data_IF_059754374727
#
_entry.id   IF_059754374727
#
_cell.length_a   1.000
_cell.length_b   1.000
_cell.length_c   1.000
_cell.angle_alpha   90.00
_cell.angle_beta   90.00
_cell.angle_gamma   90.00
#
_symmetry.space_group_name_H-M   'P 1'
#
loop_
_entity.id
_entity.type
_entity.pdbx_description
1 polymer ?
#
# COMPACT_ATOMS: atom_id res chain seq x y z
N UNK A 1 -4.64 -1.45 -30.71
CA UNK A 1 -4.52 -1.72 -29.40
C UNK A 1 -3.58 -0.85 -28.12
N UNK A 2 -2.30 -0.46 -28.61
CA UNK A 2 -1.48 0.18 -27.39
C UNK A 2 -2.98 1.28 -26.90
N UNK A 3 -3.54 1.91 -27.76
CA UNK A 3 -4.07 3.35 -27.74
C UNK A 3 -5.04 2.63 -26.81
N UNK A 4 -5.97 1.42 -27.04
CA UNK A 4 -7.08 1.12 -26.26
C UNK A 4 -6.35 0.93 -25.36
N UNK A 5 -5.23 0.23 -24.75
CA UNK A 5 -4.72 0.37 -23.04
C UNK A 5 -4.95 2.05 -22.70
N UNK A 6 -4.49 2.38 -22.79
CA UNK A 6 -4.45 4.11 -22.28
C UNK A 6 -5.88 4.66 -22.14
N UNK A 7 -6.69 4.27 -22.93
CA UNK A 7 -8.11 4.67 -23.31
C UNK A 7 -9.06 4.13 -21.82
N UNK A 8 -8.82 2.56 -22.05
CA UNK A 8 -9.37 1.88 -20.41
C UNK A 8 -8.55 2.61 -19.33
N UNK A 9 -7.33 2.63 -19.21
CA UNK A 9 -6.84 3.07 -18.13
C UNK A 9 -6.68 4.57 -17.48
N UNK A 10 -7.26 5.57 -18.53
CA UNK A 10 -7.94 6.89 -18.44
C UNK A 10 -8.93 6.98 -17.71
N UNK A 11 -9.83 5.91 -18.44
CA UNK A 11 -11.42 5.97 -18.38
C UNK A 11 -11.38 5.00 -16.52
N UNK A 12 -10.87 4.26 -16.20
CA UNK A 12 -10.83 3.43 -14.80
C UNK A 12 -10.06 4.59 -13.76
N UNK A 13 -8.63 5.11 -14.23
CA UNK A 13 -8.41 6.32 -13.26
C UNK A 13 -9.83 7.15 -12.72
N UNK A 14 -10.06 8.07 -13.89
CA UNK A 14 -11.59 8.73 -13.32
C UNK A 14 -12.28 8.30 -12.56
N UNK A 15 -12.76 6.90 -12.34
CA UNK A 15 -14.01 6.61 -11.71
C UNK A 15 -13.77 5.80 -10.38
N UNK A 16 -12.05 6.05 -9.91
CA UNK A 16 -11.50 6.03 -8.55
C UNK A 16 -12.29 6.89 -7.78
N UNK A 17 -12.77 6.71 -6.38
CA UNK A 17 -13.24 7.30 -5.84
C UNK A 17 -12.15 8.09 -5.01
N UNK A 18 -11.25 9.23 -5.40
CA UNK A 18 -10.37 10.41 -4.75
C UNK A 18 -11.05 10.54 -2.90
N UNK A 19 -11.65 10.80 -2.91
CA UNK A 19 -11.95 10.87 -1.28
C UNK A 19 -11.01 10.01 0.12
N UNK A 20 -11.28 8.60 -0.84
CA UNK A 20 -10.57 7.69 -0.13
C UNK A 20 -9.07 7.91 -0.03
N UNK A 21 -8.54 7.77 -1.51
CA UNK A 21 -7.28 8.83 -1.34
C UNK A 21 -6.63 9.70 -0.14
N UNK A 22 -7.78 10.73 -0.65
CA UNK A 22 -7.23 11.88 0.68
C UNK A 22 -7.58 11.26 1.89
N UNK A 23 -8.70 10.52 2.14
CA UNK A 23 -8.08 9.97 3.68
C UNK A 23 -7.10 9.25 3.47
N UNK A 24 -6.66 8.60 2.76
CA UNK A 24 -5.29 7.40 3.43
C UNK A 24 -4.12 8.21 3.48
N UNK A 25 -4.15 9.60 2.78
CA UNK A 25 -3.12 10.36 3.14
C UNK A 25 -3.71 11.53 4.11
N UNK A 26 -4.57 11.54 4.57
CA UNK A 26 -4.88 12.61 5.92
C UNK A 26 -4.49 11.45 7.18
N UNK A 27 -4.44 9.91 6.89
CA UNK A 27 -4.37 8.90 8.06
C UNK A 27 -2.22 8.98 7.62
N UNK A 28 -1.93 8.65 6.66
CA UNK A 28 -0.39 9.12 6.15
C UNK A 28 0.26 9.87 6.88
N UNK A 29 -0.35 11.32 7.10
CA UNK A 29 -0.20 12.53 7.85
C UNK A 29 -0.02 11.71 9.50
N UNK A 30 -1.16 11.84 9.82
CA UNK A 30 -1.05 11.34 11.26
C UNK A 30 -0.32 10.25 11.85
N UNK A 31 0.03 9.14 11.06
CA UNK A 31 1.46 8.60 11.22
C UNK A 31 2.60 9.00 11.25
N UNK A 32 2.72 9.97 10.20
CA UNK A 32 4.45 10.80 10.20
C UNK A 32 4.25 11.70 11.13
N UNK A 33 3.34 12.54 11.96
CA UNK A 33 3.29 13.68 13.25
C UNK A 33 3.27 12.41 14.31
N UNK A 34 2.99 11.37 14.38
CA UNK A 34 2.88 10.74 16.15
C UNK A 34 4.22 9.62 16.01
N UNK A 35 4.89 9.58 15.07
CA UNK A 35 5.85 8.77 15.09
C UNK A 35 5.81 7.27 14.37
N UNK A 36 4.50 6.98 13.98
CA UNK A 36 4.30 5.59 13.36
C UNK A 36 5.08 4.91 12.65
N UNK A 37 4.27 3.80 12.29
CA UNK A 37 4.86 2.85 11.32
C UNK A 37 3.88 2.72 10.14
N UNK A 38 4.51 3.01 9.30
CA UNK A 38 3.58 2.22 8.34
C UNK A 38 4.22 1.18 7.47
N UNK A 39 2.92 0.44 6.91
CA UNK A 39 3.61 -1.39 7.25
C UNK A 39 2.96 -1.46 5.55
N UNK A 40 3.71 -1.76 4.73
CA UNK A 40 3.20 -1.78 3.05
C UNK A 40 3.40 -3.69 2.51
N UNK A 41 2.41 -4.36 2.06
CA UNK A 41 2.57 -5.85 1.78
C UNK A 41 1.69 -5.62 0.49
N UNK A 42 2.50 -7.10 -0.59
CA UNK A 42 2.06 -7.25 -1.33
C UNK A 42 2.31 -8.84 -2.21
N UNK A 43 1.49 -9.06 -3.18
CA UNK A 43 1.89 -10.72 -4.19
C UNK A 43 2.15 -10.23 -5.47
N UNK A 44 3.26 -11.01 -5.79
CA UNK A 44 3.12 -11.16 -6.91
C UNK A 44 3.80 -9.29 -7.70
N UNK A 45 2.83 -8.81 -8.46
CA UNK A 45 2.81 -7.34 -9.00
C UNK A 45 2.87 -6.53 -7.49
N UNK A 46 2.03 -7.05 -7.06
CA UNK A 46 1.44 -6.19 -6.10
C UNK A 46 3.01 -6.07 -5.16
N UNK A 47 3.94 -7.15 -5.11
CA UNK A 47 5.08 -6.96 -4.48
C UNK A 47 5.96 -6.04 -4.55
N UNK A 48 5.61 -5.60 -6.17
CA UNK A 48 7.15 -4.58 -6.83
C UNK A 48 6.53 -3.07 -6.47
N UNK A 49 4.88 -3.11 -6.62
CA UNK A 49 3.84 -1.83 -6.25
C UNK A 49 4.83 -1.32 -4.69
N UNK A 50 4.59 -2.51 -3.59
CA UNK A 50 4.71 -2.39 -2.46
C UNK A 50 6.32 -1.65 -2.00
N UNK A 51 7.43 -2.67 -2.54
CA UNK A 51 8.62 -2.19 -2.75
C UNK A 51 8.72 -1.05 -3.00
N UNK A 52 8.01 -0.67 -4.26
CA UNK A 52 8.78 0.73 -5.12
C UNK A 52 8.13 2.24 -4.11
N UNK A 53 6.70 2.06 -3.39
CA UNK A 53 6.03 2.61 -2.49
C UNK A 53 7.07 2.60 -1.00
N UNK A 54 7.55 1.58 -1.18
CA UNK A 54 8.37 1.82 0.38
C UNK A 54 9.67 2.69 0.34
N UNK A 55 9.99 2.49 -0.66
CA UNK A 55 11.51 2.79 -1.22
C UNK A 55 11.36 4.80 -1.33
N UNK A 56 10.54 4.94 -2.15
CA UNK A 56 9.66 6.23 -2.66
C UNK A 56 9.72 7.13 -1.64
N UNK A 57 8.62 6.14 0.13
CA UNK A 57 8.53 7.02 0.68
C UNK A 57 9.19 7.05 1.81
N UNK A 58 9.99 5.95 2.30
CA UNK A 58 11.28 6.19 2.68
C UNK A 58 12.64 7.32 2.16
N UNK A 59 12.23 7.89 0.99
CA UNK A 59 13.58 8.82 0.70
C UNK A 59 13.29 9.89 -0.16
N UNK A 60 11.85 10.44 -1.01
CA UNK A 60 11.89 11.47 -1.55
C UNK A 60 10.80 12.47 -1.02
N UNK A 61 10.32 12.06 -0.24
CA UNK A 61 9.61 13.39 0.95
C UNK A 61 10.92 14.27 1.91
N UNK A 62 12.07 13.45 2.16
CA UNK A 62 12.62 13.75 2.70
C UNK A 62 14.43 14.17 2.42
N UNK A 63 14.48 14.72 0.53
CA UNK A 63 15.43 14.64 -0.14
C UNK A 63 15.12 15.95 -1.11
N UNK A 64 16.40 17.03 -0.31
CA UNK A 64 16.39 18.16 -0.81
C UNK A 64 16.46 18.49 -2.41
N UNK A 65 15.79 19.10 -2.91
CA UNK A 65 15.99 19.17 -4.64
C UNK A 65 17.45 19.53 -5.10
N UNK A 66 18.19 19.80 -4.54
CA UNK A 66 19.80 19.53 -4.63
C UNK A 66 20.28 18.50 -3.76
N UNK A 67 20.76 17.62 -4.38
CA UNK A 67 21.04 16.24 -3.79
C UNK A 67 22.33 16.29 -2.68
N UNK A 68 23.02 17.62 -3.53
CA UNK A 68 24.09 17.83 -2.16
C UNK A 68 23.82 18.63 -0.86
N UNK A 69 22.59 18.79 -0.96
CA UNK A 69 21.93 19.22 0.50
C UNK A 69 21.52 17.96 1.64
N UNK A 70 22.32 17.99 2.51
CA UNK A 70 21.64 16.99 3.29
C UNK A 70 20.92 17.88 4.46
N UNK A 71 19.75 16.95 4.38
CA UNK A 71 19.00 17.67 5.27
C UNK A 71 18.20 16.78 6.54
N UNK A 72 17.88 17.43 7.88
CA UNK A 72 18.02 17.01 8.91
C UNK A 72 16.47 16.70 9.28
N UNK A 73 15.62 16.38 8.52
CA UNK A 73 14.65 16.14 8.71
C UNK A 73 13.89 14.55 9.21
N UNK A 74 13.16 14.80 10.07
CA UNK A 74 12.66 13.28 10.35
C UNK A 74 12.33 12.75 9.60
N UNK A 75 12.16 11.12 9.26
CA UNK A 75 12.04 10.05 8.13
C UNK A 75 10.90 9.28 8.73
N UNK A 76 10.02 9.40 8.12
CA UNK A 76 8.44 8.23 7.84
C UNK A 76 9.49 7.24 8.45
N UNK A 77 8.69 6.34 9.67
CA UNK A 77 9.28 4.78 9.72
C UNK A 77 7.85 3.49 8.61
N UNK A 78 8.82 3.27 7.52
CA UNK A 78 8.10 2.05 6.83
C UNK A 78 8.93 0.81 6.75
N UNK A 79 7.91 -0.15 6.78
CA UNK A 79 8.38 -1.39 7.08
C UNK A 79 7.37 -2.07 5.93
N UNK A 80 8.02 -2.89 5.15
CA UNK A 80 7.79 -3.69 3.55
C UNK A 80 7.79 -5.17 4.04
N UNK A 81 6.73 -5.87 4.33
CA UNK A 81 6.60 -7.24 4.79
C UNK A 81 6.91 -8.13 3.90
N UNK A 82 6.71 -7.53 2.70
CA UNK A 82 7.30 -8.20 1.13
C UNK A 82 8.79 -8.11 0.81
N UNK A 83 9.34 -7.09 1.16
CA UNK A 83 10.76 -6.97 1.13
C UNK A 83 11.48 -7.80 0.92
N UNK A 84 11.81 -8.86 1.95
CA UNK A 84 12.58 -9.85 2.26
C UNK A 84 12.34 -11.38 1.72
N UNK A 85 12.86 -11.61 1.01
CA UNK A 85 12.51 -13.31 0.59
C UNK A 85 12.73 -14.70 1.08
N UNK A 86 13.89 -14.34 2.30
CA UNK A 86 14.30 -14.97 3.74
C UNK A 86 12.96 -15.07 4.44
N UNK A 87 12.43 -13.99 4.52
CA UNK A 87 11.37 -14.17 5.94
C UNK A 87 10.16 -14.53 4.49
N UNK A 88 9.57 -14.52 3.98
CA UNK A 88 8.87 -14.61 2.44
C UNK A 88 8.87 -16.60 2.65
N UNK A 89 9.96 -16.99 2.52
CA UNK A 89 10.65 -18.18 2.02
C UNK A 89 10.27 -19.11 3.47
N UNK A 90 10.90 -18.31 4.12
CA UNK A 90 10.94 -19.23 5.93
C UNK A 90 9.52 -19.45 6.43
N UNK A 91 9.15 -18.48 6.40
CA UNK A 91 7.73 -18.51 7.15
C UNK A 91 6.51 -19.60 6.13
N UNK A 92 6.91 -19.35 4.56
CA UNK A 92 6.06 -19.56 3.94
C UNK A 92 6.14 -21.55 4.05
N UNK A 93 7.84 -22.08 4.57
CA UNK A 93 7.76 -23.25 4.19
C UNK A 93 7.99 -23.71 5.53
N UNK A 94 7.83 -22.73 7.23
CA UNK A 94 7.89 -23.39 8.41
C UNK A 94 6.78 -23.33 8.93
N UNK A 95 6.01 -22.53 8.30
CA UNK A 95 4.18 -22.13 9.16
C UNK A 95 3.32 -22.45 8.25
N UNK A 96 3.50 -22.36 6.66
CA UNK A 96 2.65 -21.73 6.06
C UNK A 96 2.58 -20.55 5.34
N UNK A 97 1.99 -20.56 3.69
CA UNK A 97 2.12 -19.45 2.86
C UNK A 97 0.90 -18.31 3.43
N UNK A 98 0.28 -18.66 4.12
CA UNK A 98 -1.38 -17.79 4.49
C UNK A 98 -0.96 -17.22 5.49
N UNK A 99 0.64 -17.26 6.38
CA UNK A 99 0.95 -16.81 7.92
C UNK A 99 2.23 -15.68 7.37
N UNK A 100 2.40 -15.37 6.27
CA UNK A 100 3.59 -14.87 5.82
C UNK A 100 3.91 -13.80 6.00
N UNK A 101 3.02 -12.94 6.20
CA UNK A 101 2.58 -11.33 6.55
C UNK A 101 2.48 -11.10 7.93
N UNK A 102 1.48 -12.15 8.63
CA UNK A 102 1.14 -11.91 9.66
C UNK A 102 2.00 -12.82 10.74
N UNK A 103 2.88 -13.12 10.75
CA UNK A 103 3.89 -13.92 11.50
C UNK A 103 5.00 -12.85 11.52
N UNK A 104 4.75 -11.97 10.57
CA UNK A 104 6.18 -10.48 10.40
C UNK A 104 5.64 -9.61 11.24
N UNK A 105 4.37 -8.98 11.35
CA UNK A 105 4.05 -8.37 12.20
C UNK A 105 3.67 -8.46 13.78
N UNK A 106 4.12 -9.83 13.91
CA UNK A 106 4.07 -10.33 15.46
C UNK A 106 5.36 -9.42 16.12
N UNK A 107 6.16 -9.41 15.58
CA UNK A 107 7.69 -8.79 15.64
C UNK A 107 7.19 -7.50 16.18
N UNK A 108 6.43 -6.68 15.47
CA UNK A 108 5.71 -5.06 15.74
C UNK A 108 4.57 -5.21 16.73
N UNK A 109 3.79 -5.52 16.79
CA UNK A 109 3.15 -5.59 17.88
C UNK A 109 2.99 -6.35 19.25
N UNK A 110 2.61 -5.73 20.34
CA UNK A 110 2.87 -6.77 21.81
C UNK A 110 1.46 -5.76 22.34
N UNK A 111 1.02 -6.61 23.17
CA UNK A 111 -0.20 -6.55 23.98
C UNK A 111 -0.32 -5.59 24.89
N UNK A 112 0.98 -4.80 25.34
CA UNK A 112 1.51 -3.68 26.45
C UNK A 112 2.06 -2.59 25.34
N UNK A 113 1.80 -2.65 24.25
CA UNK A 113 2.52 -1.23 24.09
C UNK A 113 1.67 -0.39 23.61
N UNK A 114 1.58 0.98 24.16
CA UNK A 114 1.10 2.06 23.99
C UNK A 114 0.69 2.24 22.46
N UNK A 115 -0.23 2.03 22.40
CA UNK A 115 -1.00 2.39 20.85
C UNK A 115 -0.30 3.45 19.84
N UNK A 116 0.66 3.20 19.26
CA UNK A 116 1.36 4.47 18.19
C UNK A 116 0.36 4.27 16.92
N UNK A 117 0.12 5.24 16.45
CA UNK A 117 -0.50 5.75 15.31
C UNK A 117 0.13 4.80 14.18
N UNK A 118 -0.96 3.99 13.87
CA UNK A 118 0.31 2.82 12.64
C UNK A 118 -0.58 2.93 11.55
N UNK A 119 -0.29 2.51 10.11
CA UNK A 119 -0.52 2.31 9.22
C UNK A 119 -0.60 1.30 8.31
N UNK A 120 -1.31 0.53 7.35
CA UNK A 120 -1.20 -0.93 7.07
C UNK A 120 -1.81 -0.54 5.52
N UNK A 121 -0.74 -0.27 4.62
CA UNK A 121 -1.34 -0.20 3.01
C UNK A 121 -0.88 -1.42 2.23
N UNK A 122 -2.05 -2.50 1.80
CA UNK A 122 -2.08 -3.28 1.46
C UNK A 122 -2.37 -3.50 -0.37
N UNK A 123 -1.70 -4.08 -0.96
CA UNK A 123 -1.98 -4.25 -2.69
C UNK A 123 -1.98 -5.43 -3.01
N UNK A 124 -3.19 -5.33 -3.75
CA UNK A 124 -4.09 -6.88 -4.32
C UNK A 124 -4.76 -6.83 -5.25
N UNK A 125 -4.47 -7.60 -6.45
CA UNK A 125 -5.49 -7.47 -7.28
C UNK A 125 -6.96 -7.98 -7.45
N UNK A 126 -6.58 -8.73 -6.35
CA UNK A 126 -7.73 -9.82 -6.28
C UNK A 126 -8.84 -9.16 -4.47
N UNK A 127 -7.71 -8.61 -3.71
CA UNK A 127 -8.45 -8.35 -2.31
C UNK A 127 -8.99 -9.80 -1.83
N UNK A 128 -7.88 -11.36 -2.20
CA UNK A 128 -8.86 -12.03 -1.54
C UNK A 128 -7.66 -13.13 -1.38
N UNK A 129 -6.47 -12.68 -1.14
CA UNK A 129 -5.00 -13.45 -0.79
C UNK A 129 -5.56 -13.56 0.71
N UNK A 130 -5.57 -15.16 1.20
CA UNK A 130 -5.33 -15.42 2.53
C UNK A 130 -4.40 -14.65 2.97
N UNK A 131 -2.63 -14.54 2.98
CA UNK A 131 -1.88 -13.89 3.50
C UNK A 131 -2.02 -12.70 3.79
N UNK A 132 -2.83 -11.74 3.08
CA UNK A 132 -3.04 -10.39 3.08
C UNK A 132 -4.33 -10.28 3.93
N UNK A 133 -5.37 -11.25 3.46
CA UNK A 133 -6.58 -10.84 4.63
C UNK A 133 -5.87 -11.15 6.19
N UNK A 134 -5.45 -12.25 6.25
CA UNK A 134 -4.48 -12.72 7.92
C UNK A 134 -3.64 -11.37 8.54
N UNK A 135 -3.28 -10.72 7.70
CA UNK A 135 -2.44 -9.65 8.31
C UNK A 135 -3.31 -8.73 8.17
N UNK A 136 -4.03 -8.17 7.30
CA UNK A 136 -5.21 -6.97 8.19
C UNK A 136 -6.24 -7.39 9.48
N UNK A 137 -6.38 -8.44 9.53
CA UNK A 137 -7.20 -9.31 10.54
C UNK A 137 -6.68 -9.15 11.79
N UNK A 138 -4.95 -9.09 11.90
CA UNK A 138 -3.64 -9.38 12.74
C UNK A 138 -3.78 -7.66 13.07
N UNK A 139 -3.53 -6.95 12.12
CA UNK A 139 -3.29 -5.45 11.93
C UNK A 139 -4.21 -4.41 12.84
N UNK A 140 -5.66 -5.00 12.58
CA UNK A 140 -6.88 -4.72 13.11
C UNK A 140 -7.14 -5.22 14.63
N UNK A 141 -6.57 -6.59 14.92
CA UNK A 141 -6.65 -6.43 16.31
C UNK A 141 -6.04 -5.52 17.27
N UNK A 142 -4.82 -5.16 16.68
CA UNK A 142 -3.68 -4.18 17.34
C UNK A 142 -3.84 -2.59 17.31
N UNK A 143 -5.55 -1.84 16.32
CA UNK A 143 -6.03 -0.67 16.43
C UNK A 143 -4.81 -0.35 15.27
N UNK A 144 -4.69 -1.15 14.33
CA UNK A 144 -3.53 -0.18 13.41
C UNK A 144 -4.91 -0.03 12.28
N UNK A 145 -4.34 1.35 11.66
CA UNK A 145 -5.27 1.53 11.05
C UNK A 145 -5.14 0.81 9.53
N UNK A 146 -6.46 0.40 9.00
CA UNK A 146 -5.28 -0.29 7.43
C UNK A 146 -6.44 0.21 6.17
N UNK A 147 -5.72 0.22 4.86
CA UNK A 147 -6.20 0.50 3.62
C UNK A 147 -5.56 -0.97 2.86
N UNK A 148 -6.61 -1.27 1.80
CA UNK A 148 -6.09 -2.02 1.10
C UNK A 148 -6.36 -1.35 -0.70
N UNK A 149 -5.52 -1.65 -1.66
CA UNK A 149 -5.60 -0.88 -2.66
C UNK A 149 -5.51 -2.10 -3.51
N UNK A 150 -6.90 -2.28 -4.44
CA UNK A 150 -7.37 -3.76 -5.00
C UNK A 150 -8.59 -3.17 -6.03
N UNK A 151 -8.43 -4.28 -6.89
CA UNK A 151 -9.28 -4.32 -8.26
C UNK A 151 -10.80 -5.25 -7.60
N UNK A 152 -11.06 -6.29 -8.81
CA UNK A 152 -11.81 -6.99 -9.09
C UNK A 152 -13.35 -6.90 -8.07
N UNK A 153 -13.80 -5.88 -8.00
CA UNK A 153 -14.96 -5.58 -6.72
C UNK A 153 -14.17 -5.29 -5.54
N UNK A 154 -12.93 -5.33 -4.66
CA UNK A 154 -12.19 -5.40 -3.82
C UNK A 154 -12.04 -6.49 -2.68
N UNK A 155 -12.75 -7.95 -2.74
CA UNK A 155 -12.72 -8.91 -2.55
C UNK A 155 -12.70 -9.22 -0.59
N UNK A 156 -12.42 -10.29 -0.06
CA UNK A 156 -12.63 -10.01 1.41
C UNK A 156 -11.76 -8.72 1.95
N UNK A 157 -10.59 -8.70 1.53
CA UNK A 157 -9.90 -6.93 2.31
C UNK A 157 -10.41 -6.35 2.32
N UNK A 158 -11.02 -5.62 0.81
CA UNK A 158 -12.12 -4.08 1.10
C UNK A 158 -13.19 -4.34 2.16
N UNK A 159 -13.85 -5.15 2.34
CA UNK A 159 -14.89 -5.49 3.68
C UNK A 159 -14.48 -4.98 4.76
N UNK A 160 -12.76 -5.40 5.05
CA UNK A 160 -12.71 -5.53 6.04
C UNK A 160 -11.49 -4.28 6.88
N UNK A 161 -10.95 -3.50 6.04
CA UNK A 161 -10.00 -2.79 6.00
C UNK A 161 -10.79 -1.10 6.49
N UNK A 162 -10.44 -0.12 6.97
CA UNK A 162 -11.07 1.28 6.78
C UNK A 162 -10.98 2.32 6.19
N UNK A 163 -10.20 2.02 5.10
CA UNK A 163 -10.13 2.13 3.92
C UNK A 163 -9.80 1.59 2.65
N UNK A 164 -11.23 1.33 1.98
CA UNK A 164 -10.94 0.30 0.27
C UNK A 164 -11.05 1.64 -0.78
N UNK A 165 -9.59 1.33 -1.18
CA UNK A 165 -9.44 1.83 -2.97
C UNK A 165 -9.79 0.77 -3.66
N UNK A 166 -11.00 0.73 -4.07
CA UNK A 166 -11.05 -0.08 -5.44
C UNK A 166 -11.13 0.53 -6.62
N UNK A 167 -10.24 -0.42 -7.60
CA UNK A 167 -9.71 -0.08 -9.13
C UNK A 167 -11.13 -0.60 -9.99
N UNK A 168 -12.27 0.06 -10.33
CA UNK A 168 -13.32 -1.07 -10.58
C UNK A 168 -12.90 -0.68 -12.74
N UNK A 169 -14.18 -1.63 -13.09
CA UNK A 169 -13.83 -1.70 -14.29
C UNK A 169 -13.09 -3.22 -14.91
N UNK A 170 -13.51 -2.93 -15.94
CA UNK A 170 -13.61 -4.80 -17.24
C UNK A 170 -12.03 -3.83 -18.22
N UNK A 171 -11.57 -4.91 -18.82
CA UNK A 171 -10.91 -4.90 -19.64
C UNK A 171 -10.75 -5.69 -21.36
N UNK A 172 -10.42 -5.42 -22.10
CA UNK A 172 -10.87 -5.54 -23.55
C UNK A 172 -9.30 -5.65 -24.30
N UNK A 173 -7.98 -5.30 -23.31
CA UNK A 173 -6.90 -5.52 -23.98
C UNK A 173 -6.69 -6.62 -23.46
N UNK A 174 -5.82 -7.25 -24.28
CA UNK A 174 -5.62 -8.82 -24.49
C UNK A 174 -5.03 -9.09 -23.24
N UNK A 175 -4.77 -10.49 -22.87
CA UNK A 175 -4.57 -10.65 -21.53
C UNK A 175 -5.34 -10.15 -20.01
N UNK A 176 -6.07 -9.37 -20.41
CA UNK A 176 -6.79 -8.98 -19.17
C UNK A 176 -8.31 -9.19 -19.88
N UNK A 177 -8.75 -10.44 -20.21
CA UNK A 177 -10.22 -10.49 -20.81
C UNK A 177 -10.61 -11.14 -19.60
N UNK A 178 -11.89 -10.69 -19.00
CA UNK A 178 -12.85 -11.32 -18.16
C UNK A 178 -13.77 -10.26 -17.39
N UNK A 179 -14.51 -10.69 -16.88
CA UNK A 179 -15.69 -9.62 -15.65
C UNK A 179 -14.46 -9.48 -14.60
N UNK A 180 -14.16 -7.89 -14.69
CA UNK A 180 -12.95 -7.33 -13.28
C UNK A 180 -11.56 -7.93 -13.53
N UNK A 181 -11.35 -8.75 -14.59
CA UNK A 181 -9.65 -9.25 -14.55
C UNK A 181 -9.50 -7.94 -15.24
N UNK A 182 -8.63 -7.22 -14.99
CA UNK A 182 -8.13 -5.56 -15.02
C UNK A 182 -6.68 -5.40 -14.53
N UNK A 183 -5.98 -6.63 -13.96
CA UNK A 183 -4.90 -6.71 -13.43
C UNK A 183 -3.31 -5.57 -14.08
N UNK A 184 -3.13 -5.33 -14.75
CA UNK A 184 -2.24 -4.19 -15.53
C UNK A 184 -3.01 -3.13 -15.02
N UNK A 185 -3.87 -2.85 -15.76
CA UNK A 185 -4.66 -1.45 -14.79
C UNK A 185 -4.40 -0.85 -13.47
N UNK A 186 -4.94 -2.52 -12.82
CA UNK A 186 -5.33 -2.25 -11.25
C UNK A 186 -3.48 -1.63 -10.51
N UNK A 187 -2.43 -2.77 -11.23
CA UNK A 187 -1.53 -2.57 -10.73
C UNK A 187 -0.79 -1.24 -11.12
N UNK A 188 -0.78 -0.60 -12.60
CA UNK A 188 -0.36 0.53 -12.98
C UNK A 188 -1.12 1.85 -11.91
N UNK A 189 -2.38 1.52 -11.58
CA UNK A 189 -2.86 2.74 -10.47
C UNK A 189 -2.67 1.94 -8.83
N UNK A 190 -2.46 1.24 -8.55
CA UNK A 190 -1.99 0.96 -7.21
C UNK A 190 -0.20 1.57 -7.24
N UNK A 191 0.59 2.08 -7.90
CA UNK A 191 1.10 2.59 -8.38
C UNK A 191 1.17 3.88 -8.11
N UNK A 192 0.27 4.59 -9.06
CA UNK A 192 -0.37 6.15 -9.15
C UNK A 192 -0.77 6.49 -7.93
N UNK A 193 -1.40 5.44 -7.35
CA UNK A 193 -1.55 5.87 -5.51
C UNK A 193 -0.53 6.20 -4.82
N UNK A 194 0.26 5.28 -4.86
CA UNK A 194 1.57 5.37 -4.07
C UNK A 194 2.27 6.66 -4.24
N UNK A 195 2.36 7.04 -5.37
CA UNK A 195 3.14 8.72 -6.13
C UNK A 195 2.04 9.52 -5.61
N UNK A 196 1.09 9.28 -5.60
CA UNK A 196 0.15 10.72 -5.24
C UNK A 196 0.16 11.10 -3.60
N UNK A 197 0.12 9.80 -2.61
CA UNK A 197 0.73 10.16 -1.08
C UNK A 197 2.52 10.49 -1.09
N UNK A 198 2.91 9.40 -1.44
CA UNK A 198 4.51 10.51 -1.82
C UNK A 198 4.66 11.76 -1.96
N UNK A 199 4.01 12.44 -2.72
CA UNK A 199 4.33 13.37 -3.36
C UNK A 199 3.45 14.51 -2.43
N UNK A 200 2.09 14.08 -1.98
CA UNK A 200 1.55 14.84 -0.89
C UNK A 200 2.34 14.96 0.66
N UNK A 201 2.84 13.77 0.89
CA UNK A 201 3.60 13.85 2.06
C UNK A 201 4.81 14.89 1.67
N UNK A 202 5.76 14.79 0.80
CA UNK A 202 6.70 16.08 -0.06
C UNK A 202 6.44 17.20 0.24
N UNK A 203 5.22 17.79 -0.50
CA UNK A 203 4.44 18.87 0.00
C UNK A 203 4.16 19.29 1.49
N UNK A 204 3.82 18.30 2.29
CA UNK A 204 3.56 18.54 3.45
C UNK A 204 4.61 18.81 4.15
N UNK A 205 5.52 18.04 4.22
CA UNK A 205 7.42 18.07 4.88
C UNK A 205 7.78 19.66 4.39
N UNK A 206 7.99 19.65 2.92
CA UNK A 206 8.08 21.05 2.69
C UNK A 206 7.49 22.55 3.08
N UNK A 207 6.22 22.39 3.72
CA UNK A 207 5.44 23.31 3.98
C UNK A 207 6.12 23.48 5.70
N UNK A 208 6.56 22.74 6.22
CA UNK A 208 7.37 22.72 7.53
C UNK A 208 8.48 23.29 8.01
N UNK A 209 8.97 23.76 6.72
CA UNK A 209 10.19 24.68 6.84
C UNK A 209 11.68 23.22 6.92
N UNK A 210 11.76 22.23 5.91
CA UNK A 210 12.58 21.34 5.46
C UNK A 210 13.59 22.47 4.04
#
# INVERSE_FOLDING_TARGET
MIELFFEEKFKIFKSIEYALIQKLYEELIQVYINDGIVFTMGNGGGTSVANGFAVDLRTHPFTHEDKSVTTEVRRIRVIDLSESSGMITGIANDIGPESIYSEQLKNWFREDSVAQKNLMIAFSGSGNSKNIVNAIEMAKKYGVTTSCVSGRGGGAASKLVDIPIIVPGNSNFPGQTGKNDNNFHIEELQVSVGHILTGLLKGYVNQKGL
#
